data_IF_979913604819
#
_entry.id   IF_979913604819
#
_cell.length_a   1.000
_cell.length_b   1.000
_cell.length_c   1.000
_cell.angle_alpha   90.00
_cell.angle_beta   90.00
_cell.angle_gamma   90.00
#
_symmetry.space_group_name_H-M   'P 1'
#
loop_
_entity.id
_entity.type
_entity.pdbx_description
1 polymer ?
#
# COMPACT_ATOMS: atom_id res chain seq x y z
N UNK A 1 20.44 5.62 -9.39
CA UNK A 1 19.57 4.68 -8.26
C UNK A 1 20.02 3.05 -8.24
N UNK A 2 20.27 2.56 -8.68
CA UNK A 2 21.84 1.37 -7.88
C UNK A 2 22.32 1.32 -6.60
N UNK A 3 22.83 2.56 -6.73
CA UNK A 3 23.85 2.28 -5.58
C UNK A 3 23.23 2.42 -4.19
N UNK A 4 21.78 3.40 -4.07
CA UNK A 4 21.26 3.41 -2.99
C UNK A 4 20.02 2.55 -2.70
N UNK A 5 20.05 1.47 -3.37
CA UNK A 5 19.17 -0.06 -2.97
C UNK A 5 20.51 -0.96 -3.26
N UNK A 6 21.69 -0.52 -3.11
CA UNK A 6 22.97 -1.46 -2.74
C UNK A 6 23.13 -1.24 -1.27
N UNK A 7 23.47 0.25 -0.85
CA UNK A 7 23.51 0.76 0.51
C UNK A 7 22.28 0.11 1.49
N UNK A 8 21.66 0.40 0.93
CA UNK A 8 20.30 -0.25 2.37
C UNK A 8 20.17 -1.48 2.40
N UNK A 9 20.65 -2.72 1.37
CA UNK A 9 21.13 -4.12 1.61
C UNK A 9 22.19 -4.74 2.15
N UNK A 10 23.53 -3.92 2.65
CA UNK A 10 24.47 -4.17 3.18
C UNK A 10 24.97 -3.31 4.80
N UNK A 11 23.86 -4.21 5.79
CA UNK A 11 24.11 -4.05 7.43
C UNK A 11 23.25 -2.32 7.38
N UNK A 12 22.60 -2.22 8.70
CA UNK A 12 21.80 -0.90 8.37
C UNK A 12 23.14 0.19 8.42
N UNK A 13 22.80 1.07 7.86
CA UNK A 13 24.01 2.18 7.45
C UNK A 13 23.86 2.79 9.12
N UNK A 14 24.93 3.19 9.19
CA UNK A 14 25.48 4.46 10.14
C UNK A 14 24.92 5.98 10.21
N UNK A 15 24.38 6.16 10.86
CA UNK A 15 24.08 7.55 10.76
C UNK A 15 24.45 8.47 9.74
N UNK A 16 25.75 8.86 9.58
CA UNK A 16 26.37 8.89 8.55
C UNK A 16 25.94 9.38 6.84
N UNK A 17 25.87 8.17 6.72
CA UNK A 17 25.08 7.88 5.01
C UNK A 17 23.81 8.23 5.31
N UNK A 18 23.08 8.50 6.01
CA UNK A 18 21.59 9.10 5.98
C UNK A 18 21.59 10.73 6.07
N UNK A 19 22.46 11.08 6.41
CA UNK A 19 22.71 12.67 6.73
C UNK A 19 23.57 12.80 5.27
N UNK A 20 24.24 12.12 4.27
CA UNK A 20 24.68 12.38 3.23
C UNK A 20 23.84 12.73 2.16
N UNK A 21 22.89 11.28 2.40
CA UNK A 21 21.67 11.30 1.57
C UNK A 21 20.85 12.26 1.40
N UNK A 22 20.34 12.89 2.60
CA UNK A 22 19.53 14.01 2.85
C UNK A 22 19.93 14.55 2.15
N UNK A 23 21.63 15.66 2.20
CA UNK A 23 22.09 16.23 1.70
C UNK A 23 22.08 16.36 -0.03
N UNK A 24 22.19 15.32 -0.54
CA UNK A 24 21.90 15.36 -1.77
C UNK A 24 20.77 15.23 -2.62
N UNK A 25 19.29 15.31 -1.74
CA UNK A 25 18.27 14.67 -1.89
C UNK A 25 17.24 16.20 -1.85
N UNK A 26 18.18 17.29 -0.61
CA UNK A 26 17.24 18.10 -0.36
C UNK A 26 17.08 19.23 -1.54
N UNK A 27 17.99 19.60 -2.79
CA UNK A 27 17.95 20.02 -3.82
C UNK A 27 16.82 19.75 -4.86
N UNK A 28 16.18 18.64 -4.69
CA UNK A 28 15.68 18.26 -5.44
C UNK A 28 13.82 18.36 -5.09
N UNK A 29 13.61 18.78 -4.06
CA UNK A 29 12.38 18.98 -3.05
C UNK A 29 11.75 20.51 -3.26
N UNK A 30 12.13 21.30 -4.53
CA UNK A 30 11.81 22.89 -5.06
C UNK A 30 10.46 22.50 -5.24
N UNK A 31 9.93 23.93 -5.38
CA UNK A 31 8.53 24.56 -5.69
C UNK A 31 8.25 24.27 -6.61
N UNK A 32 8.30 22.97 -7.70
CA UNK A 32 7.77 22.59 -8.85
C UNK A 32 6.63 22.37 -8.78
N UNK A 33 5.98 21.64 -10.07
CA UNK A 33 4.30 21.03 -10.66
C UNK A 33 4.02 19.77 -9.03
N UNK A 34 2.95 19.65 -8.64
CA UNK A 34 2.91 18.66 -7.80
C UNK A 34 3.78 17.15 -8.01
N UNK A 35 4.83 16.96 -7.52
CA UNK A 35 6.11 15.66 -7.53
C UNK A 35 5.55 14.76 -8.03
N UNK A 36 4.22 13.98 -7.85
CA UNK A 36 3.70 13.13 -8.46
C UNK A 36 2.36 13.11 -9.47
N UNK A 37 2.21 12.23 -10.33
CA UNK A 37 0.86 12.75 -11.22
C UNK A 37 1.25 10.98 -12.02
N UNK A 38 0.71 11.23 -13.05
CA UNK A 38 0.22 10.30 -14.43
C UNK A 38 1.62 9.46 -14.87
N UNK A 39 2.13 8.49 -14.55
CA UNK A 39 3.03 8.28 -15.64
C UNK A 39 2.73 7.40 -16.87
N UNK A 40 3.71 7.70 -17.80
CA UNK A 40 3.42 6.76 -18.81
C UNK A 40 4.15 5.17 -18.70
N UNK A 41 3.72 4.37 -19.58
CA UNK A 41 4.22 2.98 -19.61
C UNK A 41 6.12 2.82 -19.90
N UNK A 42 6.67 2.71 -18.34
CA UNK A 42 7.88 2.57 -18.87
C UNK A 42 8.29 1.33 -18.48
N UNK A 43 9.77 0.73 -18.53
CA UNK A 43 9.99 -0.76 -18.68
C UNK A 43 10.27 -1.03 -17.28
N UNK A 44 10.38 0.20 -16.11
CA UNK A 44 10.75 -0.67 -14.84
C UNK A 44 9.58 -1.24 -14.28
N UNK A 45 8.03 -0.26 -14.73
CA UNK A 45 6.82 -0.36 -14.46
C UNK A 45 6.65 -1.43 -14.57
N UNK A 46 6.47 -1.86 -16.10
CA UNK A 46 6.91 -3.50 -17.04
C UNK A 46 6.97 -4.73 -16.40
N UNK A 47 8.33 -4.56 -15.89
CA UNK A 47 8.99 -5.38 -14.79
C UNK A 47 8.58 -5.79 -13.39
N UNK A 48 7.91 -4.66 -13.31
CA UNK A 48 7.31 -4.61 -11.73
C UNK A 48 5.85 -5.46 -12.05
N UNK A 49 5.36 -5.21 -12.58
CA UNK A 49 4.05 -6.17 -12.97
C UNK A 49 3.72 -7.42 -13.69
N UNK A 50 4.74 -7.87 -13.94
CA UNK A 50 5.23 -9.07 -14.92
C UNK A 50 6.13 -10.24 -13.33
N UNK A 51 6.49 -9.55 -12.36
CA UNK A 51 7.05 -9.91 -11.34
C UNK A 51 6.03 -9.81 -10.39
N UNK A 52 5.01 -9.32 -10.29
CA UNK A 52 3.77 -9.53 -9.14
C UNK A 52 3.06 -10.70 -9.56
N UNK A 53 2.55 -10.76 -11.38
CA UNK A 53 2.43 -11.79 -11.53
C UNK A 53 2.46 -12.88 -11.46
N UNK A 54 3.60 -13.02 -11.60
CA UNK A 54 4.52 -14.50 -11.28
C UNK A 54 4.05 -14.94 -9.71
N UNK A 55 3.60 -14.10 -8.77
CA UNK A 55 2.96 -14.80 -7.46
C UNK A 55 1.86 -14.33 -7.13
N UNK A 56 1.16 -14.32 -8.12
CA UNK A 56 -0.67 -14.52 -8.49
C UNK A 56 -1.23 -15.94 -9.25
N UNK A 57 -1.78 -16.71 -8.57
CA UNK A 57 -2.56 -17.69 -8.23
C UNK A 57 -2.94 -18.13 -10.08
N UNK A 58 -2.36 -19.19 -10.91
CA UNK A 58 -2.69 -19.59 -11.73
C UNK A 58 -4.72 -19.23 -11.88
N UNK A 59 -4.87 -18.31 -12.40
CA UNK A 59 -6.46 -17.80 -12.73
C UNK A 59 -6.88 -17.95 -14.65
N UNK A 60 -7.77 -18.42 -14.92
CA UNK A 60 -8.65 -18.16 -15.71
C UNK A 60 -9.60 -16.98 -15.80
N UNK A 61 -9.87 -15.78 -16.73
CA UNK A 61 -10.58 -14.94 -16.77
C UNK A 61 -12.10 -15.78 -17.57
N UNK A 62 -13.04 -14.78 -17.56
CA UNK A 62 -14.20 -15.15 -17.67
C UNK A 62 -14.51 -15.81 -19.03
N UNK A 63 -13.71 -15.76 -19.80
CA UNK A 63 -13.13 -15.90 -21.50
C UNK A 63 -12.54 -17.12 -21.66
N UNK A 64 -12.07 -17.89 -20.08
CA UNK A 64 -11.50 -18.63 -20.30
C UNK A 64 -10.08 -18.77 -20.64
N UNK A 65 -9.34 -17.26 -21.02
CA UNK A 65 -8.11 -16.85 -21.09
C UNK A 65 -7.37 -16.95 -19.54
N UNK A 66 -5.97 -17.03 -19.72
CA UNK A 66 -5.70 -16.82 -18.63
C UNK A 66 -5.34 -15.15 -18.29
N UNK A 67 -5.46 -15.15 -16.68
CA UNK A 67 -5.86 -13.73 -16.59
C UNK A 67 -4.29 -12.94 -16.77
N UNK A 68 -4.72 -11.39 -17.00
CA UNK A 68 -3.57 -10.66 -17.63
C UNK A 68 -3.69 -9.38 -16.44
N UNK A 69 -2.77 -8.33 -16.55
CA UNK A 69 -2.21 -7.29 -16.48
C UNK A 69 -1.23 -6.59 -16.92
N UNK A 70 -1.08 -5.19 -17.08
CA UNK A 70 -0.12 -4.81 -18.01
C UNK A 70 -0.40 -3.11 -17.45
N UNK A 71 0.73 -2.37 -18.12
CA UNK A 71 0.82 -0.65 -17.81
C UNK A 71 0.15 -0.37 -18.72
N UNK A 72 -0.80 0.45 -19.09
CA UNK A 72 -1.28 1.23 -20.35
C UNK A 72 -1.17 3.02 -19.89
N UNK A 73 -1.13 3.51 -21.21
CA UNK A 73 -1.34 5.09 -21.37
C UNK A 73 -2.35 5.79 -20.14
N UNK A 74 -2.14 6.96 -19.83
CA UNK A 74 -3.19 7.48 -19.58
C UNK A 74 -3.96 8.56 -20.57
N UNK A 75 -5.12 8.48 -21.04
CA UNK A 75 -6.10 9.10 -21.49
C UNK A 75 -6.01 10.39 -20.87
N UNK A 76 -6.72 11.31 -21.78
CA UNK A 76 -7.01 12.56 -20.88
C UNK A 76 -8.83 12.67 -20.31
N UNK A 77 -9.32 11.49 -20.53
CA UNK A 77 -10.92 11.20 -19.27
C UNK A 77 -10.17 11.06 -18.12
N UNK A 78 -9.27 9.80 -17.76
CA UNK A 78 -8.35 9.36 -16.61
C UNK A 78 -7.75 10.17 -16.34
N UNK A 79 -7.52 11.26 -16.70
CA UNK A 79 -6.38 12.17 -16.31
C UNK A 79 -7.37 12.89 -15.61
N UNK A 80 -8.77 12.83 -15.99
CA UNK A 80 -9.27 14.00 -15.26
C UNK A 80 -9.53 13.42 -14.32
N UNK A 81 -10.25 12.38 -13.96
CA UNK A 81 -10.57 11.51 -12.94
C UNK A 81 -9.40 11.86 -11.61
N UNK A 82 -7.76 11.16 -12.47
CA UNK A 82 -7.17 11.26 -11.44
C UNK A 82 -6.82 12.71 -10.34
N UNK A 83 -6.82 13.65 -11.45
CA UNK A 83 -7.12 15.56 -11.27
C UNK A 83 -8.16 15.33 -9.78
N UNK A 84 -9.23 15.15 -10.39
CA UNK A 84 -10.17 15.20 -9.40
C UNK A 84 -10.52 14.36 -8.18
N UNK A 85 -9.54 13.16 -8.28
CA UNK A 85 -9.29 12.08 -7.07
C UNK A 85 -8.66 12.98 -6.02
N UNK A 86 -7.27 13.66 -6.46
CA UNK A 86 -6.42 14.55 -5.18
C UNK A 86 -7.15 15.57 -5.04
N UNK A 87 -7.93 16.87 -5.62
CA UNK A 87 -8.55 17.40 -5.43
C UNK A 87 -9.97 17.48 -4.42
N UNK A 88 -10.43 15.84 -4.26
CA UNK A 88 -11.31 15.51 -3.42
C UNK A 88 -10.75 15.34 -1.99
N UNK A 89 -9.56 14.36 -2.63
CA UNK A 89 -8.26 14.28 -0.90
C UNK A 89 -7.91 15.26 -0.19
N UNK A 90 -7.80 16.50 -1.09
CA UNK A 90 -6.99 17.14 -0.47
C UNK A 90 -8.26 18.28 0.49
N UNK A 91 -9.18 18.28 -0.18
CA UNK A 91 -10.39 18.32 0.68
C UNK A 91 -11.43 17.43 1.74
N UNK A 92 -11.00 16.98 1.60
CA UNK A 92 -11.30 15.69 3.34
C UNK A 92 -10.72 15.29 3.39
N UNK A 93 -9.10 15.36 3.27
CA UNK A 93 -8.33 15.00 4.15
C UNK A 93 -7.09 15.35 3.56
N UNK A 94 -6.47 17.27 4.06
CA UNK A 94 -5.11 17.34 3.32
C UNK A 94 -3.87 17.07 4.14
N UNK A 95 -4.23 16.38 5.23
CA UNK A 95 -3.10 15.85 5.83
C UNK A 95 -2.48 14.50 5.02
N UNK A 96 -3.37 13.95 4.51
CA UNK A 96 -3.34 12.11 3.79
C UNK A 96 -2.78 12.91 2.51
N UNK A 97 -3.11 13.97 1.67
CA UNK A 97 -2.89 14.28 0.71
C UNK A 97 -1.33 15.32 0.32
N UNK A 98 -1.07 15.45 1.38
CA UNK A 98 0.08 15.89 1.67
C UNK A 98 1.43 15.04 2.36
N UNK A 99 1.15 13.81 2.65
CA UNK A 99 1.58 12.53 3.12
C UNK A 99 1.77 11.83 1.58
N UNK A 100 1.09 12.04 0.33
CA UNK A 100 0.75 11.35 -0.94
C UNK A 100 1.87 12.37 -1.75
N UNK A 101 1.61 13.49 -1.07
CA UNK A 101 2.79 14.22 -2.20
C UNK A 101 4.43 14.18 -1.88
N UNK A 102 4.43 14.01 -0.56
CA UNK A 102 5.83 13.25 -0.24
C UNK A 102 6.52 11.94 -0.31
N UNK A 103 5.07 10.89 -0.36
CA UNK A 103 5.38 9.70 -0.64
C UNK A 103 5.73 8.96 -1.47
N UNK A 104 4.60 9.60 -2.82
CA UNK A 104 4.11 9.04 -4.42
C UNK A 104 5.29 9.92 -5.31
N UNK A 105 5.59 9.42 -6.77
CA UNK A 105 6.05 9.95 -7.54
C UNK A 105 5.88 9.75 -8.51
N UNK A 106 4.87 8.95 -8.78
CA UNK A 106 4.83 8.45 -9.89
C UNK A 106 3.07 7.34 -9.79
N UNK A 107 2.11 7.43 -10.39
CA UNK A 107 0.78 7.18 -10.36
C UNK A 107 0.75 6.65 -11.80
N UNK A 108 0.96 5.14 -11.76
CA UNK A 108 0.54 3.91 -13.11
C UNK A 108 -0.77 3.29 -13.32
N UNK A 109 -1.11 3.44 -14.60
CA UNK A 109 -2.31 2.69 -14.95
C UNK A 109 -2.51 1.11 -14.79
N UNK A 110 -3.43 0.90 -14.65
CA UNK A 110 -3.04 -0.93 -14.92
C UNK A 110 -4.27 -1.12 -15.51
N UNK A 111 -4.36 -2.03 -16.19
CA UNK A 111 -5.65 -2.56 -17.13
C UNK A 111 -5.02 -4.50 -16.99
N UNK A 112 -5.94 -4.93 -17.31
CA UNK A 112 -6.36 -6.35 -17.16
C UNK A 112 -7.53 -6.95 -15.77
N UNK A 113 -6.91 -8.16 -15.44
CA UNK A 113 -7.73 -8.60 -14.22
C UNK A 113 -7.45 -9.57 -13.01
N UNK A 114 -6.36 -9.46 -13.25
CA UNK A 114 -4.91 -10.42 -12.78
C UNK A 114 -4.84 -9.80 -11.18
N UNK A 115 -5.14 -7.95 -11.39
CA UNK A 115 -4.26 -7.41 -10.00
C UNK A 115 -5.32 -6.20 -9.76
N UNK A 116 -5.76 -5.94 -8.79
CA UNK A 116 -6.41 -4.86 -8.67
C UNK A 116 -5.69 -3.59 -7.61
N UNK A 117 -4.25 -3.82 -7.69
CA UNK A 117 -3.41 -2.72 -7.01
C UNK A 117 -2.30 -3.81 -6.78
N UNK A 118 -0.89 -3.05 -6.67
CA UNK A 118 -0.06 -3.31 -5.41
C UNK A 118 1.09 -2.37 -5.26
N UNK A 119 2.04 -2.81 -4.19
CA UNK A 119 3.73 -1.93 -4.44
C UNK A 119 4.52 -3.21 -4.46
N UNK A 120 5.03 -2.53 -5.08
CA UNK A 120 6.89 -3.06 -5.00
C UNK A 120 7.73 -2.21 -4.91
N UNK A 121 8.73 -2.83 -4.02
CA UNK A 121 9.64 -2.37 -3.17
C UNK A 121 11.04 -1.99 -4.39
N UNK A 122 10.56 -2.47 -5.40
CA UNK A 122 11.90 -2.04 -6.35
C UNK A 122 11.35 -0.74 -7.13
N UNK A 123 9.93 -1.02 -6.91
CA UNK A 123 9.46 0.89 -7.82
C UNK A 123 9.15 1.43 -6.54
N UNK A 124 9.49 1.82 -5.52
CA UNK A 124 9.57 2.68 -4.31
C UNK A 124 8.65 4.32 -4.79
N UNK A 125 7.64 4.68 -4.41
CA UNK A 125 6.94 5.78 -4.44
C UNK A 125 6.21 5.60 -5.99
N UNK A 126 5.87 4.22 -6.31
CA UNK A 126 4.74 3.84 -7.51
C UNK A 126 3.35 3.77 -6.66
N UNK A 127 2.86 4.42 -6.94
CA UNK A 127 1.26 3.48 -7.14
C UNK A 127 0.56 3.49 -8.50
N UNK A 128 -0.10 2.40 -8.35
CA UNK A 128 -0.64 1.47 -9.47
C UNK A 128 -2.10 1.07 -9.09
N UNK A 129 -2.66 2.00 -10.15
CA UNK A 129 -4.45 1.88 -9.89
C UNK A 129 -5.13 1.44 -10.92
N UNK A 130 -5.82 0.22 -10.64
CA UNK A 130 -6.67 -0.52 -11.75
C UNK A 130 -7.44 0.23 -12.49
N UNK A 131 -7.51 0.32 -13.83
CA UNK A 131 -8.27 1.37 -14.81
C UNK A 131 -10.08 1.11 -14.09
N UNK A 132 -10.62 0.58 -13.80
CA UNK A 132 -12.08 0.41 -13.03
C UNK A 132 -12.25 0.97 -11.97
N UNK A 133 -10.92 1.09 -11.40
CA UNK A 133 -11.51 2.43 -10.05
C UNK A 133 -11.09 3.73 -10.66
N UNK A 134 -11.52 3.87 -11.82
CA UNK A 134 -11.28 4.93 -12.43
C UNK A 134 -13.27 6.07 -12.64
N UNK A 135 -13.88 4.48 -12.96
CA UNK A 135 -15.31 4.87 -13.56
C UNK A 135 -16.48 4.75 -12.26
N UNK A 136 -17.43 4.82 -11.93
CA UNK A 136 -18.84 4.23 -11.00
C UNK A 136 -18.78 3.13 -10.80
N UNK A 137 -18.67 2.12 -9.90
CA UNK A 137 -18.65 1.01 -9.48
C UNK A 137 -20.46 0.54 -9.76
N UNK A 138 -20.79 -0.42 -9.86
CA UNK A 138 -21.84 -1.25 -9.53
C UNK A 138 -22.74 -0.32 -8.34
N UNK A 139 -22.26 -0.65 -7.38
CA UNK A 139 -22.77 -0.01 -5.92
C UNK A 139 -22.94 1.60 -5.81
N UNK A 140 -22.42 2.21 -7.21
CA UNK A 140 -22.76 3.68 -7.37
C UNK A 140 -21.64 4.66 -6.60
N UNK A 141 -20.43 4.41 -6.37
CA UNK A 141 -19.12 5.16 -5.94
C UNK A 141 -18.84 5.29 -6.97
N UNK A 142 -18.88 7.07 -7.18
CA UNK A 142 -18.14 7.63 -8.41
C UNK A 142 -16.25 7.40 -8.80
N UNK A 143 -16.00 7.04 -9.33
CA UNK A 143 -14.57 7.21 -10.12
C UNK A 143 -13.87 7.75 -9.20
N UNK A 144 -13.71 9.05 -9.15
CA UNK A 144 -12.75 9.86 -8.64
C UNK A 144 -12.92 9.78 -6.94
N UNK A 145 -13.92 9.22 -6.15
CA UNK A 145 -13.61 8.36 -4.95
C UNK A 145 -13.05 6.93 -4.70
N UNK A 146 -13.03 6.37 -5.89
CA UNK A 146 -12.49 5.37 -5.99
C UNK A 146 -10.73 5.13 -6.49
N UNK A 147 -10.91 6.10 -7.47
CA UNK A 147 -9.19 6.55 -7.04
C UNK A 147 -8.52 7.02 -5.84
N UNK A 148 -9.49 7.91 -5.10
CA UNK A 148 -8.97 8.33 -4.52
C UNK A 148 -8.41 7.16 -3.27
N UNK A 149 -9.57 6.38 -2.74
CA UNK A 149 -9.26 5.42 -2.17
C UNK A 149 -8.29 4.17 -2.81
N UNK A 150 -7.81 4.14 -3.76
CA UNK A 150 -6.74 3.44 -4.37
C UNK A 150 -5.71 3.98 -3.89
N UNK A 151 -5.73 5.25 -4.14
CA UNK A 151 -4.23 6.44 -3.63
C UNK A 151 -3.93 6.44 -2.43
N UNK A 152 -5.00 6.19 -1.39
CA UNK A 152 -4.75 6.02 -0.08
C UNK A 152 -4.14 4.75 0.04
N UNK A 153 -4.50 3.82 -0.46
CA UNK A 153 -4.71 1.89 -0.18
C UNK A 153 -3.18 2.01 -0.45
N UNK A 154 -2.47 2.18 -1.55
CA UNK A 154 -1.33 1.88 -1.94
C UNK A 154 -0.08 2.76 -1.25
N UNK A 155 -0.56 3.90 -1.47
CA UNK A 155 0.25 4.92 -0.61
C UNK A 155 0.40 5.06 0.76
N UNK A 156 -0.77 4.48 1.64
CA UNK A 156 -0.60 3.80 2.98
C UNK A 156 0.66 2.45 2.67
N UNK A 157 0.71 1.52 1.49
CA UNK A 157 1.83 0.09 1.52
C UNK A 157 2.95 0.88 1.39
N UNK A 158 2.99 1.88 0.49
CA UNK A 158 4.25 2.80 0.32
C UNK A 158 5.18 3.17 1.55
N UNK A 159 3.86 3.45 2.68
CA UNK A 159 4.48 4.52 3.88
C UNK A 159 5.05 3.38 4.89
N UNK A 160 4.14 2.33 4.95
CA UNK A 160 4.43 1.03 5.77
C UNK A 160 5.76 0.88 5.58
N UNK A 161 6.25 0.89 4.28
CA UNK A 161 7.15 -0.15 3.91
C UNK A 161 8.38 0.65 4.20
N UNK A 162 8.15 1.67 4.03
CA UNK A 162 9.54 2.99 4.15
C UNK A 162 9.83 2.82 5.44
N UNK A 163 8.68 3.37 6.75
CA UNK A 163 8.92 2.79 8.30
C UNK A 163 9.64 2.02 8.50
N UNK A 164 9.07 0.73 8.22
CA UNK A 164 9.48 -0.70 8.37
C UNK A 164 11.17 -0.82 7.66
N UNK A 165 11.55 -0.34 7.15
CA UNK A 165 13.20 -0.14 7.40
C UNK A 165 14.13 0.24 8.18
N UNK A 166 13.43 1.35 8.78
CA UNK A 166 13.99 2.64 9.71
C UNK A 166 13.52 1.70 11.20
N UNK A 167 12.42 1.57 11.33
CA UNK A 167 11.72 1.00 12.24
C UNK A 167 10.90 -0.12 12.05
N UNK A 168 11.29 -0.93 12.76
CA UNK A 168 10.13 -2.55 12.43
C UNK A 168 9.05 -2.67 13.09
N UNK A 169 7.63 -3.01 12.74
CA UNK A 169 6.59 -2.82 13.58
C UNK A 169 6.41 -4.33 14.05
N UNK A 170 7.49 -5.24 13.86
CA UNK A 170 6.98 -6.76 14.02
C UNK A 170 8.33 -7.34 14.72
N UNK A 171 8.42 -7.88 15.69
CA UNK A 171 9.79 -8.78 16.28
C UNK A 171 10.21 -9.57 15.06
N UNK A 172 11.90 -9.49 15.16
CA UNK A 172 11.90 -10.99 14.49
C UNK A 172 11.47 -12.22 15.00
N UNK A 173 11.17 -12.99 13.97
CA UNK A 173 10.69 -14.51 14.95
C UNK A 173 11.69 -15.10 15.21
N UNK A 174 11.70 -15.58 16.37
CA UNK A 174 12.61 -16.16 17.74
C UNK A 174 12.66 -17.52 16.66
N UNK A 175 12.39 -18.51 16.22
CA UNK A 175 13.00 -19.71 15.10
C UNK A 175 14.34 -19.13 14.72
N UNK A 176 14.72 -18.07 14.56
CA UNK A 176 15.69 -17.87 13.74
C UNK A 176 17.23 -18.36 14.73
N UNK A 177 17.70 -18.96 15.92
CA UNK A 177 18.31 -19.51 16.74
C UNK A 177 17.83 -21.12 16.59
N UNK A 178 18.14 -21.86 15.40
CA UNK A 178 18.40 -23.22 14.45
C UNK A 178 19.75 -23.28 15.36
N UNK A 179 20.07 -24.56 16.04
CA UNK A 179 20.97 -25.09 16.20
C UNK A 179 22.65 -24.75 15.61
N UNK A 180 23.64 -23.73 15.96
CA UNK A 180 24.77 -23.51 15.62
C UNK A 180 25.82 -24.73 14.95
N UNK A 181 25.26 -25.02 13.18
CA UNK A 181 26.37 -25.56 12.89
C UNK A 181 27.51 -25.54 12.51
N UNK A 182 28.57 -25.33 13.15
CA UNK A 182 29.67 -24.60 13.23
C UNK A 182 30.48 -25.78 11.93
N UNK A 183 30.97 -25.50 10.67
CA UNK A 183 31.70 -25.88 9.67
C UNK A 183 31.10 -26.20 8.35
N UNK A 184 31.63 -24.94 7.46
CA UNK A 184 31.82 -24.71 5.85
C UNK A 184 31.60 -24.00 5.17
N UNK A 185 32.54 -23.61 4.46
CA UNK A 185 33.07 -22.62 3.54
C UNK A 185 32.17 -22.62 2.75
N UNK A 186 30.65 -21.92 2.61
CA UNK A 186 30.01 -21.49 1.35
C UNK A 186 30.23 -20.53 0.66
N UNK A 187 29.86 -20.68 -0.82
CA UNK A 187 30.05 -19.72 -2.13
C UNK A 187 28.78 -18.73 -1.98
N UNK A 188 29.44 -17.12 -2.31
CA UNK A 188 28.16 -15.98 -2.19
C UNK A 188 27.48 -16.31 -3.59
N UNK A 189 26.25 -16.74 -3.62
CA UNK A 189 25.13 -16.56 -4.33
C UNK A 189 24.27 -15.57 -3.97
N UNK A 190 24.09 -14.16 -4.34
CA UNK A 190 22.99 -13.52 -4.59
C UNK A 190 21.54 -13.71 -4.97
N UNK A 191 20.73 -13.70 -3.78
CA UNK A 191 19.36 -14.34 -4.21
C UNK A 191 18.51 -13.08 -4.30
N UNK A 192 17.79 -12.80 -5.09
CA UNK A 192 16.71 -11.93 -5.36
C UNK A 192 15.75 -11.90 -3.97
N UNK A 193 15.78 -11.38 -3.09
CA UNK A 193 14.47 -10.82 -2.34
C UNK A 193 13.10 -10.14 -3.33
N UNK A 194 12.22 -11.11 -4.18
CA UNK A 194 10.68 -11.02 -3.98
C UNK A 194 10.33 -11.42 -2.21
N UNK A 195 9.10 -11.01 -2.08
CA UNK A 195 8.32 -10.92 -0.97
C UNK A 195 7.60 -12.60 -0.47
N UNK A 196 8.76 -13.67 -0.76
CA UNK A 196 8.67 -14.49 -0.60
C UNK A 196 8.80 -14.61 0.92
N UNK A 197 7.98 -15.54 1.79
CA UNK A 197 7.81 -15.29 3.23
C UNK A 197 9.18 -15.92 3.78
N UNK A 198 10.29 -15.39 4.77
CA UNK A 198 11.21 -16.20 5.27
C UNK A 198 10.56 -17.67 5.94
N UNK A 199 11.13 -18.70 5.43
CA UNK A 199 10.44 -19.95 5.63
C UNK A 199 10.51 -20.05 7.41
N UNK A 200 8.99 -19.80 8.43
CA UNK A 200 8.91 -20.03 9.14
C UNK A 200 7.77 -18.95 9.83
N UNK A 201 8.18 -17.55 8.79
CA UNK A 201 6.80 -16.40 9.53
C UNK A 201 5.52 -16.89 10.00
N UNK A 202 5.48 -16.65 11.53
CA UNK A 202 3.94 -16.58 11.78
C UNK A 202 2.37 -16.18 10.51
N UNK A 203 2.15 -17.76 10.32
CA UNK A 203 0.50 -17.32 9.31
C UNK A 203 -0.40 -17.28 10.58
N UNK A 204 -1.22 -16.59 9.89
CA UNK A 204 -2.53 -16.26 10.91
C UNK A 204 -3.57 -16.33 9.95
N UNK A 205 -4.80 -17.08 10.38
CA UNK A 205 -6.32 -17.02 9.50
C UNK A 205 -6.60 -15.35 9.62
N UNK A 206 -7.03 -15.27 8.06
CA UNK A 206 -7.11 -13.63 7.95
C UNK A 206 -8.69 -13.72 8.08
N UNK A 207 -9.59 -13.02 8.62
CA UNK A 207 -11.05 -13.21 8.32
C UNK A 207 -11.40 -12.87 6.70
N UNK A 208 -10.54 -11.84 6.19
CA UNK A 208 -10.73 -11.04 4.76
C UNK A 208 -10.30 -12.01 3.73
N UNK A 209 -9.91 -13.50 3.94
CA UNK A 209 -9.19 -14.35 3.16
C UNK A 209 -8.80 -15.88 3.66
N UNK A 210 -9.60 -16.97 2.89
CA UNK A 210 -9.52 -18.35 3.57
C UNK A 210 -7.82 -18.55 3.91
N UNK A 211 -7.13 -18.16 3.04
CA UNK A 211 -5.35 -18.85 3.22
C UNK A 211 -4.81 -17.90 4.22
N UNK A 212 -4.17 -18.93 4.78
CA UNK A 212 -3.58 -18.14 5.88
C UNK A 212 -2.45 -17.04 5.62
N UNK A 213 -2.40 -15.29 5.90
CA UNK A 213 -1.70 -14.41 5.67
C UNK A 213 -0.25 -14.50 6.65
N UNK A 214 1.14 -14.24 6.32
CA UNK A 214 2.10 -13.66 6.91
C UNK A 214 1.31 -12.54 8.23
N UNK A 215 1.84 -12.40 9.34
CA UNK A 215 1.50 -10.98 9.90
C UNK A 215 1.60 -9.72 9.55
N UNK A 216 2.86 -9.44 9.17
CA UNK A 216 3.17 -8.35 8.51
C UNK A 216 2.29 -7.80 7.47
N UNK A 217 1.50 -8.97 6.38
CA UNK A 217 0.76 -8.24 5.94
C UNK A 217 -0.61 -7.93 6.33
N UNK A 218 -0.94 -8.14 7.64
CA UNK A 218 -2.14 -8.45 7.96
C UNK A 218 -1.66 -6.98 8.87
N UNK A 219 -0.55 -6.89 9.34
CA UNK A 219 -0.46 -5.28 9.89
C UNK A 219 -0.66 -4.39 8.62
N UNK A 220 -0.11 -4.38 8.07
CA UNK A 220 -0.25 -3.14 6.76
C UNK A 220 -1.68 -3.12 6.36
N UNK A 221 -2.19 -3.91 5.95
CA UNK A 221 -3.80 -4.06 5.94
C UNK A 221 -4.73 -3.30 7.04
N UNK A 222 -4.19 -3.70 8.23
CA UNK A 222 -4.96 -2.88 8.82
C UNK A 222 -4.72 -1.53 8.83
N UNK A 223 -3.55 -1.14 9.20
CA UNK A 223 -3.14 0.67 8.56
C UNK A 223 -4.14 0.89 7.66
N UNK A 224 -4.13 0.54 6.34
CA UNK A 224 -4.78 0.71 5.28
C UNK A 224 -6.20 0.38 5.24
N UNK A 225 -6.60 -0.33 6.00
CA UNK A 225 -8.28 0.12 6.68
C UNK A 225 -8.84 0.76 7.52
N UNK A 226 -8.02 1.37 8.78
CA UNK A 226 -8.05 2.30 9.06
C UNK A 226 -8.08 3.63 8.46
N UNK A 227 -7.02 3.73 7.99
CA UNK A 227 -6.96 5.39 6.65
C UNK A 227 -7.89 5.38 5.86
N UNK A 228 -8.60 3.93 5.03
CA UNK A 228 -9.72 3.82 4.57
C UNK A 228 -10.86 4.14 5.25
N UNK A 229 -10.93 4.06 6.75
CA UNK A 229 -12.49 4.17 7.13
C UNK A 229 -12.17 6.04 7.58
N UNK A 230 -11.19 6.41 7.79
CA UNK A 230 -10.91 7.88 8.09
C UNK A 230 -11.28 8.84 6.53
N UNK A 231 -10.85 8.00 5.40
CA UNK A 231 -10.98 8.89 3.93
C UNK A 231 -12.04 8.47 4.30
N UNK A 232 -13.09 7.60 3.95
CA UNK A 232 -14.74 7.67 3.89
C UNK A 232 -15.76 8.54 4.90
N UNK A 233 -15.37 8.95 5.87
CA UNK A 233 -15.87 9.52 7.36
C UNK A 233 -15.99 11.22 6.91
N UNK A 234 -14.56 11.46 6.05
CA UNK A 234 -14.14 12.88 5.88
C UNK A 234 -15.22 13.38 4.37
N UNK A 235 -15.38 11.94 3.58
CA UNK A 235 -16.07 12.07 2.76
C UNK A 235 -17.77 12.17 2.68
N UNK A 236 -18.13 10.99 3.24
CA UNK A 236 -19.50 11.13 4.42
C UNK A 236 -19.92 12.84 4.89
N UNK A 237 -18.71 13.39 5.52
CA UNK A 237 -18.69 15.04 6.12
C UNK A 237 -19.75 15.76 4.91
N UNK A 238 -18.18 15.60 3.83
CA UNK A 238 -18.71 16.44 2.57
C UNK A 238 -20.08 16.04 2.05
N UNK A 239 -20.25 14.58 1.73
CA UNK A 239 -21.19 14.43 1.05
C UNK A 239 -22.70 14.83 1.48
N UNK A 240 -22.76 14.87 2.37
CA UNK A 240 -24.27 15.74 2.88
C UNK A 240 -24.36 17.11 2.06
N UNK A 241 -23.59 17.80 1.72
CA UNK A 241 -23.58 19.05 0.62
C UNK A 241 -23.63 18.95 -0.51
N UNK A 242 -23.14 17.85 -1.42
CA UNK A 242 -22.60 17.67 -2.63
C UNK A 242 -23.40 16.83 -3.74
N UNK A 243 -23.41 15.63 -2.98
CA UNK A 243 -23.72 14.56 -3.92
C UNK A 243 -24.88 13.64 -4.03
N UNK A 244 -24.80 13.28 -4.93
CA UNK A 244 -26.40 12.58 -5.28
C UNK A 244 -26.94 11.34 -4.59
N UNK A 245 -27.63 11.31 -4.03
CA UNK A 245 -28.33 10.30 -2.87
C UNK A 245 -28.06 8.92 -3.12
N UNK A 246 -27.64 8.32 -4.05
CA UNK A 246 -27.01 7.32 -4.43
C UNK A 246 -25.70 6.81 -4.08
N UNK A 247 -24.84 8.31 -4.17
CA UNK A 247 -23.27 8.19 -4.21
C UNK A 247 -23.28 8.40 -2.70
N UNK A 248 -24.00 9.19 -1.82
CA UNK A 248 -24.11 9.12 -0.61
C UNK A 248 -23.97 7.79 0.16
N UNK A 249 -25.21 7.57 -0.22
CA UNK A 249 -25.45 5.81 0.30
C UNK A 249 -24.61 4.58 -0.02
N UNK A 250 -23.28 4.70 -1.33
CA UNK A 250 -22.89 4.20 -1.49
C UNK A 250 -21.13 4.49 -0.74
N UNK A 251 -21.27 5.52 -0.33
CA UNK A 251 -20.04 6.27 0.58
C UNK A 251 -20.29 5.62 1.78
N UNK A 252 -21.64 6.03 2.66
CA UNK A 252 -22.01 5.38 4.26
C UNK A 252 -21.79 4.00 4.27
N UNK A 253 -21.92 3.01 3.15
CA UNK A 253 -22.22 1.64 3.08
C UNK A 253 -20.99 1.18 2.76
N UNK A 254 -20.24 1.68 2.22
CA UNK A 254 -18.29 1.44 2.02
C UNK A 254 -17.92 1.44 3.58
N UNK A 255 -18.25 3.02 4.31
CA UNK A 255 -16.99 3.18 5.20
C UNK A 255 -17.74 2.12 6.33
N UNK A 256 -19.09 1.81 6.56
CA UNK A 256 -19.67 0.72 7.45
C UNK A 256 -18.51 -0.92 7.31
N UNK A 257 -18.38 -0.84 6.01
CA UNK A 257 -17.23 -2.25 5.85
C UNK A 257 -16.46 -2.12 6.25
N UNK A 258 -15.82 -0.78 5.71
CA UNK A 258 -14.14 -0.48 5.96
C UNK A 258 -14.09 -0.72 7.73
N UNK A 259 -15.18 -0.15 8.46
CA UNK A 259 -14.94 0.02 9.67
C UNK A 259 -15.16 -1.57 10.27
N UNK A 260 -15.72 -2.37 9.81
CA UNK A 260 -16.18 -3.67 10.00
C UNK A 260 -15.05 -4.55 10.28
N UNK A 261 -14.21 -4.35 8.41
CA UNK A 261 -13.47 -5.06 8.81
C UNK A 261 -11.80 -5.08 9.82
N UNK A 262 -11.80 -3.38 9.48
CA UNK A 262 -10.63 -2.57 10.39
C UNK A 262 -10.88 -3.38 11.56
N UNK A 263 -11.72 -3.93 12.48
CA UNK A 263 -12.03 -4.09 13.62
C UNK A 263 -11.74 -5.36 13.92
N UNK A 264 -12.08 -6.05 12.48
CA UNK A 264 -11.96 -7.49 13.45
C UNK A 264 -10.22 -7.56 12.78
N UNK A 265 -9.40 -6.80 12.15
CA UNK A 265 -7.91 -6.91 11.83
C UNK A 265 -7.30 -6.69 12.86
N UNK A 266 -7.63 -5.64 13.64
CA UNK A 266 -7.18 -4.58 14.77
C UNK A 266 -7.60 -5.93 16.06
N UNK A 267 -8.62 -6.51 16.32
CA UNK A 267 -8.89 -7.91 16.95
C UNK A 267 -7.83 -8.85 16.98
N UNK A 268 -8.03 -9.42 15.55
CA UNK A 268 -7.08 -10.44 15.15
C UNK A 268 -5.27 -10.32 15.34
N UNK A 269 -4.82 -8.35 15.47
CA UNK A 269 -3.36 -8.03 16.03
C UNK A 269 -3.32 -8.05 17.29
N UNK A 270 -4.15 -7.53 18.12
CA UNK A 270 -4.31 -7.32 19.58
C UNK A 270 -3.65 -8.66 20.00
N UNK A 271 -4.58 -10.20 19.63
CA UNK A 271 -4.19 -11.41 20.05
C UNK A 271 -2.77 -11.60 19.24
N UNK A 272 -2.03 -11.05 18.75
CA UNK A 272 -0.76 -11.45 18.74
C UNK A 272 -0.25 -9.87 19.24
N UNK A 273 -0.28 -9.62 19.52
CA UNK A 273 0.43 -7.97 20.26
C UNK A 273 1.92 -8.34 20.79
N UNK A 274 2.18 -9.48 21.10
CA UNK A 274 3.09 -10.17 21.08
C UNK A 274 4.23 -10.51 20.65
N UNK A 275 3.93 -10.30 19.27
CA UNK A 275 5.22 -10.31 18.04
C UNK A 275 5.09 -8.87 17.75
N UNK A 276 4.48 -7.72 17.93
CA UNK A 276 4.92 -6.14 18.16
C UNK A 276 5.80 -5.60 18.32
N UNK A 277 6.63 -4.98 17.94
CA UNK A 277 7.60 -3.75 18.66
C UNK A 277 6.66 -2.40 19.76
N UNK A 278 7.13 -2.29 20.08
CA UNK A 278 6.19 -0.62 21.05
C UNK A 278 5.65 0.17 19.84
N UNK A 279 6.60 0.51 18.82
CA UNK A 279 5.66 1.03 17.37
C UNK A 279 4.84 0.32 17.22
N UNK A 280 4.53 -1.02 16.76
CA UNK A 280 3.63 -1.86 16.24
C UNK A 280 2.62 -1.80 17.20
N UNK A 281 3.07 -1.39 18.11
CA UNK A 281 1.32 -1.67 19.14
C UNK A 281 1.03 -0.03 19.43
N UNK A 282 1.65 1.14 19.14
CA UNK A 282 1.50 1.83 19.25
C UNK A 282 0.30 2.45 18.22
N UNK A 283 0.97 2.19 16.83
CA UNK A 283 0.45 2.31 15.69
C UNK A 283 -1.07 1.61 15.46
N UNK A 284 -1.24 0.11 16.15
CA UNK A 284 -2.33 -0.70 16.68
C UNK A 284 -3.33 0.03 17.04
N UNK A 285 -2.69 0.64 18.36
CA UNK A 285 -3.92 1.56 19.07
C UNK A 285 -4.17 2.39 18.57
N UNK A 286 -3.82 3.73 17.29
CA UNK A 286 -3.89 4.15 16.56
C UNK A 286 -5.17 3.72 15.52
N UNK A 287 -4.91 2.44 15.05
CA UNK A 287 -5.95 1.86 14.02
C UNK A 287 -7.17 1.51 14.93
N UNK A 288 -6.87 1.41 16.16
CA UNK A 288 -8.09 0.74 17.14
C UNK A 288 -8.95 1.99 17.60
N UNK A 289 -8.14 2.72 17.92
CA UNK A 289 -8.69 4.16 18.07
C UNK A 289 -9.85 4.88 16.70
N UNK A 290 -9.30 4.78 15.89
CA UNK A 290 -10.17 4.93 14.34
C UNK A 290 -11.53 4.28 14.38
N UNK A 291 -11.66 3.22 14.69
CA UNK A 291 -12.45 2.10 14.58
C UNK A 291 -13.29 2.19 15.59
N UNK A 292 -13.32 2.83 16.49
CA UNK A 292 -14.07 2.90 17.41
C UNK A 292 -14.90 4.18 17.23
N UNK A 293 -16.29 4.01 17.21
CA UNK A 293 -17.36 5.19 16.86
C UNK A 293 -17.39 6.26 17.38
N UNK A 294 -16.83 7.43 17.22
CA UNK A 294 -17.06 8.74 18.35
C UNK A 294 -18.68 8.75 18.40
N UNK A 295 -18.83 8.07 19.47
CA UNK A 295 -20.25 8.50 20.21
C UNK A 295 -20.85 9.92 19.79
#
# INVERSE_FOLDING_TARGET
MHTAQRALRSRPPSREPRASLAALLGPLAGDGPPAFGPAEPQEHLRRSVARALRSVPARTGRDGAPVTARVVAWDAERRQVLVRAMDLLAEVWPEMAGELAETVTEVALLDGDAIDGFTDFTVHGVVLVHRDRLTTSASGLPGPVRCAEALVHEGTHNRCNAAAVTEPFLLPDPAGEGPSVSGGPSVSGSASVSGGTAPGALRVATPLRADPRPLSGLFQQTVVLARGVLLYRGLAALAVLRMPARAERAVVAREARLTASARQAVDTLTAHSGALTDTGRALLDECAAVTRRSR
#
